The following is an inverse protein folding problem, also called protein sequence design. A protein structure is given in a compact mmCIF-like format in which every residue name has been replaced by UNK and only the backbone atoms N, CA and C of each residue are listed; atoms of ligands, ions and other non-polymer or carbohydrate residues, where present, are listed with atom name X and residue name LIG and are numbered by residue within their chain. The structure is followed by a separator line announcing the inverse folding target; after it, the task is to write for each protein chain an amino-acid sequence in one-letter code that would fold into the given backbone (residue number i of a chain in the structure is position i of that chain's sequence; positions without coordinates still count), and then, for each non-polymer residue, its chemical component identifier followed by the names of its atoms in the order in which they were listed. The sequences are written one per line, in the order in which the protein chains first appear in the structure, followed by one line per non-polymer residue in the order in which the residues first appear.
data_IF_142839837019
#
_entry.id   IF_142839837019
#
_cell.length_a   1.000
_cell.length_b   1.000
_cell.length_c   1.000
_cell.angle_alpha   90.00
_cell.angle_beta   90.00
_cell.angle_gamma   90.00
#
_symmetry.space_group_name_H-M   'P 1'
#
loop_
_entity.id
_entity.type
_entity.pdbx_description
1 polymer ?
#
# COMPACT_ATOMS: atom_id res chain seq x y z
N UNK A 1 0.35 2.07 -3.06
CA UNK A 1 1.51 2.76 -2.89
C UNK A 1 2.35 2.54 -1.22
N UNK A 2 3.23 2.62 -1.20
CA UNK A 2 3.77 3.12 0.14
C UNK A 2 4.51 4.63 0.27
N UNK A 3 3.79 5.35 1.24
CA UNK A 3 4.31 6.53 1.52
C UNK A 3 5.77 6.44 2.61
N UNK A 4 6.11 6.91 2.26
CA UNK A 4 7.92 7.49 3.14
C UNK A 4 7.76 8.80 3.81
N UNK A 5 7.55 8.69 5.04
CA UNK A 5 7.63 10.40 5.73
C UNK A 5 8.82 10.59 6.09
N UNK A 6 9.88 11.84 5.27
CA UNK A 6 11.26 12.26 5.47
C UNK A 6 11.07 13.14 6.31
N UNK A 7 10.34 13.85 6.79
CA UNK A 7 9.97 15.08 7.30
C UNK A 7 9.13 15.01 8.46
N UNK A 8 9.17 15.55 9.98
CA UNK A 8 8.46 15.16 11.07
C UNK A 8 6.95 15.98 10.70
N UNK A 9 6.03 15.53 10.81
CA UNK A 9 4.51 16.39 9.87
C UNK A 9 3.82 15.89 10.68
N UNK A 10 2.08 16.14 10.61
CA UNK A 10 1.09 16.21 10.91
C UNK A 10 -0.12 15.71 9.53
N UNK A 11 -0.30 14.83 10.31
CA UNK A 11 -1.53 14.10 8.63
C UNK A 11 -2.65 14.97 9.42
N UNK A 12 -3.92 15.50 8.49
CA UNK A 12 -4.49 16.16 8.97
C UNK A 12 -6.02 15.59 8.25
N UNK A 13 -7.00 15.93 9.06
CA UNK A 13 -8.47 15.85 8.38
C UNK A 13 -8.88 16.32 7.83
N UNK A 14 -8.59 17.97 7.16
CA UNK A 14 -8.76 18.72 5.98
C UNK A 14 -8.10 19.57 6.02
N UNK A 15 -7.71 20.26 4.65
CA UNK A 15 -6.51 20.74 4.19
C UNK A 15 -6.43 22.50 4.28
N UNK A 16 -6.65 22.43 6.12
CA UNK A 16 -6.54 23.80 6.49
C UNK A 16 -5.18 23.30 7.33
N UNK A 17 -4.79 25.03 7.99
CA UNK A 17 -3.50 25.02 8.96
C UNK A 17 -4.09 23.88 10.16
N UNK A 18 -3.29 23.23 11.19
CA UNK A 18 -3.34 22.54 12.12
C UNK A 18 -3.85 22.89 13.32
N UNK A 19 -3.64 24.47 13.30
CA UNK A 19 -4.34 25.20 14.48
C UNK A 19 -5.69 25.22 14.61
N UNK A 20 -6.28 24.93 13.23
CA UNK A 20 -7.33 25.45 13.36
C UNK A 20 -8.49 23.86 13.17
N UNK A 21 -7.79 23.13 13.70
CA UNK A 21 -8.22 21.67 13.93
C UNK A 21 -7.73 21.01 15.18
N UNK A 22 -9.23 20.28 15.63
CA UNK A 22 -9.11 19.72 16.84
C UNK A 22 -8.09 18.38 16.84
N UNK A 23 -7.74 17.96 18.15
CA UNK A 23 -6.81 17.08 18.64
C UNK A 23 -6.67 16.13 18.01
N UNK A 24 -8.12 15.16 17.97
CA UNK A 24 -8.11 14.01 17.16
C UNK A 24 -8.83 14.19 15.69
N UNK A 25 -8.82 15.47 14.87
CA UNK A 25 -8.20 15.82 13.82
C UNK A 25 -6.82 16.00 13.41
N UNK A 26 -6.18 15.48 14.13
CA UNK A 26 -4.76 15.46 13.60
C UNK A 26 -4.12 14.29 13.77
N UNK A 27 -3.06 13.63 13.15
CA UNK A 27 -2.19 12.40 13.63
C UNK A 27 -0.63 12.88 13.13
N UNK A 28 -0.21 12.88 14.59
CA UNK A 28 1.45 13.36 14.57
C UNK A 28 2.07 12.09 13.94
N UNK A 29 3.36 12.19 13.05
CA UNK A 29 4.07 11.20 12.26
C UNK A 29 5.29 11.65 12.24
N UNK A 30 6.36 10.53 12.80
CA UNK A 30 7.74 10.96 12.98
C UNK A 30 8.19 10.62 11.59
N UNK A 31 9.26 11.22 11.10
CA UNK A 31 10.17 10.95 10.39
C UNK A 31 10.55 9.74 10.34
N UNK A 32 10.73 8.81 9.01
CA UNK A 32 11.04 7.47 8.56
C UNK A 32 9.66 6.55 8.73
N UNK A 33 8.57 7.08 9.33
CA UNK A 33 7.25 6.43 9.42
C UNK A 33 7.03 5.71 7.91
N UNK A 34 6.24 4.77 7.67
CA UNK A 34 5.84 4.31 6.17
C UNK A 34 4.43 3.69 6.41
N UNK A 35 3.60 3.94 5.49
CA UNK A 35 2.30 4.15 5.26
C UNK A 35 1.94 3.25 3.75
N UNK A 36 0.74 2.45 3.77
CA UNK A 36 0.67 1.35 2.81
C UNK A 36 -0.55 2.32 2.10
N UNK A 37 -1.39 3.29 1.09
CA UNK A 37 -2.42 3.09 0.47
C UNK A 37 -3.14 2.40 -0.09
N UNK A 38 -4.73 2.26 0.15
CA UNK A 38 -5.42 1.37 -0.46
C UNK A 38 -5.76 1.37 -1.85
N UNK A 39 -5.37 3.05 -2.65
CA UNK A 39 -5.67 2.71 -3.53
C UNK A 39 -3.98 3.75 -4.47
N UNK A 40 -3.95 3.51 -5.77
CA UNK A 40 -3.16 3.83 -6.61
C UNK A 40 -3.06 5.40 -6.90
N UNK A 41 -3.89 5.73 -6.53
CA UNK A 41 -4.22 7.37 -6.80
C UNK A 41 -4.62 8.01 -5.23
N UNK A 42 -4.24 9.57 -5.72
CA UNK A 42 -4.43 10.45 -4.59
C UNK A 42 -4.86 12.17 -5.08
N UNK A 43 -6.03 12.47 -4.40
CA UNK A 43 -6.39 13.82 -4.86
C UNK A 43 -5.19 14.81 -4.38
N UNK A 44 -4.84 15.80 -5.19
CA UNK A 44 -3.70 16.96 -4.98
C UNK A 44 -4.85 18.08 -4.53
N UNK A 45 -4.57 18.29 -3.02
CA UNK A 45 -5.56 19.20 -2.67
C UNK A 45 -4.34 20.70 -2.02
N UNK A 46 -4.41 21.11 -2.13
CA UNK A 46 -3.94 22.83 -1.20
C UNK A 46 -2.50 22.49 -1.13
N UNK A 47 -1.66 21.92 -1.86
CA UNK A 47 -0.18 20.98 -1.29
C UNK A 47 -0.28 19.98 -0.65
N UNK A 48 -1.70 18.91 -0.01
CA UNK A 48 -1.37 18.15 0.18
C UNK A 48 -2.37 17.25 -0.37
N UNK A 49 -1.79 15.88 -0.09
CA UNK A 49 -2.22 14.46 -0.57
C UNK A 49 -3.60 13.93 0.08
N UNK A 50 -5.06 13.96 -0.31
CA UNK A 50 -5.89 13.16 0.50
C UNK A 50 -5.51 11.89 0.07
N UNK A 51 -4.94 10.87 0.81
CA UNK A 51 -5.21 9.59 0.89
C UNK A 51 -5.67 8.68 1.75
N UNK A 52 -6.14 7.15 1.15
CA UNK A 52 -6.66 6.72 2.37
C UNK A 52 -5.65 5.17 2.32
N UNK A 53 -5.09 5.24 3.78
CA UNK A 53 -4.30 4.37 4.12
C UNK A 53 -5.21 2.97 4.45
N UNK A 54 -4.40 1.60 4.43
CA UNK A 54 -4.56 0.40 4.42
C UNK A 54 -5.12 0.73 6.56
N UNK A 55 -4.39 0.91 6.88
CA UNK A 55 -4.70 1.17 8.44
C UNK A 55 -5.71 2.31 8.84
N UNK A 56 -6.46 2.10 10.20
CA UNK A 56 -6.73 3.60 10.72
C UNK A 56 -5.91 4.08 11.61
N UNK A 57 -5.77 5.46 11.26
CA UNK A 57 -5.28 6.18 11.89
C UNK A 57 -5.63 7.14 13.13
N UNK A 58 -5.05 7.67 13.84
CA UNK A 58 -5.91 8.42 14.85
C UNK A 58 -5.96 8.05 15.79
N UNK A 59 -7.07 8.52 16.77
CA UNK A 59 -7.96 7.81 18.04
C UNK A 59 -9.12 8.60 18.47
N UNK A 60 -9.90 7.91 19.20
CA UNK A 60 -11.48 7.71 19.10
C UNK A 60 -12.18 7.86 18.28
N UNK A 61 -13.31 8.93 18.30
CA UNK A 61 -14.02 9.18 17.22
C UNK A 61 -13.69 9.32 16.00
N UNK A 62 -12.51 10.10 15.58
CA UNK A 62 -11.81 10.80 14.60
C UNK A 62 -10.89 9.51 13.89
N UNK A 63 -11.22 8.58 14.21
CA UNK A 63 -10.11 7.57 14.21
C UNK A 63 -10.59 6.60 12.40
N UNK A 64 -9.56 7.03 11.54
CA UNK A 64 -9.71 7.00 10.02
C UNK A 64 -9.32 6.67 8.86
N UNK A 65 -9.22 5.96 7.54
CA UNK A 65 -8.18 5.99 7.18
C UNK A 65 -8.24 6.68 6.06
N UNK A 66 -8.59 7.78 6.13
CA UNK A 66 -8.57 9.29 5.07
C UNK A 66 -7.83 10.59 5.48
N UNK A 67 -7.11 10.94 5.11
CA UNK A 67 -5.79 11.42 5.51
C UNK A 67 -5.27 12.82 4.49
N UNK A 68 -5.09 14.32 4.75
CA UNK A 68 -4.23 15.01 4.06
C UNK A 68 -2.79 14.93 4.60
N UNK A 69 -2.01 14.54 3.86
CA UNK A 69 -0.49 14.25 4.00
C UNK A 69 0.20 15.51 2.81
N UNK A 70 1.15 16.40 4.01
CA UNK A 70 1.96 17.29 3.09
C UNK A 70 2.40 16.93 2.23
N UNK A 71 2.53 16.95 0.97
CA UNK A 71 3.48 16.29 0.09
C UNK A 71 4.70 16.15 -0.43
N UNK A 72 5.29 17.55 0.43
CA UNK A 72 6.84 18.08 0.99
C UNK A 72 7.35 17.77 1.80
N UNK A 73 6.19 16.37 2.36
CA UNK A 73 7.26 15.55 3.85
C UNK A 73 7.37 14.13 3.32
N UNK A 74 6.54 14.10 2.39
CA UNK A 74 6.53 12.21 2.03
C UNK A 74 7.08 12.10 0.65
N UNK A 75 7.77 10.96 0.77
CA UNK A 75 7.80 9.89 -0.86
C UNK A 75 7.35 9.51 -1.00
N UNK A 76 6.68 8.93 -2.49
CA UNK A 76 5.79 7.30 -2.53
C UNK A 76 6.79 6.74 -3.34
N UNK A 77 6.95 5.32 -2.91
CA UNK A 77 7.60 4.22 -3.40
C UNK A 77 6.23 3.31 -4.17
N UNK A 78 6.78 3.36 -5.62
CA UNK A 78 5.76 1.93 -5.81
C UNK A 78 6.88 1.05 -6.24
N UNK A 79 6.52 -0.39 -6.14
CA UNK A 79 7.31 -1.24 -6.69
C UNK A 79 5.97 -2.57 -7.53
N UNK A 80 6.71 -2.69 -8.90
CA UNK A 80 5.56 -2.89 -9.72
C UNK A 80 6.44 -4.50 -9.89
N UNK A 81 6.00 -5.58 -9.83
CA UNK A 81 6.17 -6.80 -10.06
C UNK A 81 5.38 -7.69 -11.59
N UNK A 82 5.84 -8.64 -11.94
CA UNK A 82 5.43 -9.40 -12.67
C UNK A 82 5.31 -10.73 -12.59
N UNK A 83 3.82 -11.38 -12.65
CA UNK A 83 3.83 -12.73 -12.34
C UNK A 83 4.31 -14.05 -13.66
N UNK A 84 5.60 -14.15 -13.19
CA UNK A 84 6.28 -15.26 -13.89
C UNK A 84 5.51 -16.66 -13.88
N UNK A 85 4.79 -17.39 -13.36
CA UNK A 85 4.01 -18.45 -13.07
C UNK A 85 3.03 -18.29 -13.31
N UNK A 86 2.37 -19.62 -13.86
CA UNK A 86 1.30 -20.07 -13.39
C UNK A 86 1.05 -20.52 -11.45
N UNK A 87 -0.47 -20.06 -11.20
CA UNK A 87 -0.86 -20.44 -9.94
C UNK A 87 -0.64 -19.36 -8.70
N UNK A 88 -0.06 -17.70 -9.02
CA UNK A 88 0.20 -17.00 -8.07
C UNK A 88 -1.11 -16.81 -7.17
N UNK A 89 -1.14 -17.27 -5.58
CA UNK A 89 -2.28 -16.97 -4.95
C UNK A 89 -1.96 -15.63 -3.98
N UNK A 90 -3.25 -14.54 -4.33
CA UNK A 90 -3.27 -13.29 -3.49
C UNK A 90 -4.10 -14.42 -2.20
N UNK A 91 -3.63 -13.60 -1.22
CA UNK A 91 -3.59 -14.18 0.17
C UNK A 91 -4.14 -13.84 1.20
N UNK A 92 -5.16 -13.70 2.42
CA UNK A 92 -5.00 -12.90 3.57
C UNK A 92 -3.79 -12.80 4.56
N UNK A 93 -3.20 -14.10 4.08
CA UNK A 93 -2.14 -14.64 5.09
C UNK A 93 -0.93 -15.14 4.73
N UNK A 94 0.15 -14.74 4.95
CA UNK A 94 1.67 -15.61 4.30
C UNK A 94 1.27 -17.16 4.91
N UNK A 95 1.23 -18.31 3.46
CA UNK A 95 1.65 -19.54 4.06
C UNK A 95 2.53 -20.27 3.56
N UNK A 96 3.36 -21.02 4.69
CA UNK A 96 5.14 -21.53 4.44
C UNK A 96 4.79 -22.53 3.61
N UNK A 97 3.54 -23.24 3.67
CA UNK A 97 3.54 -24.32 2.28
C UNK A 97 2.48 -24.07 1.31
N UNK A 98 2.18 -22.97 1.16
CA UNK A 98 1.90 -22.34 -0.20
C UNK A 98 0.92 -23.50 -1.01
N UNK A 99 -0.15 -23.85 -0.44
CA UNK A 99 -0.99 -24.98 -0.74
C UNK A 99 -2.24 -24.06 -1.08
N UNK A 100 -3.30 -24.86 -1.71
CA UNK A 100 -4.39 -24.22 -1.94
C UNK A 100 -4.91 -24.20 -0.19
N UNK A 101 -5.83 -22.98 0.31
CA UNK A 101 -6.57 -23.03 1.46
C UNK A 101 -7.66 -21.76 1.65
N UNK A 102 -8.27 -21.72 3.19
CA UNK A 102 -8.78 -20.97 2.84
C UNK A 102 -8.47 -19.18 2.93
N UNK A 103 -7.40 -18.97 3.00
CA UNK A 103 -6.26 -17.55 3.27
C UNK A 103 -6.63 -17.41 1.39
N UNK A 104 -6.76 -18.17 0.70
CA UNK A 104 -7.15 -17.72 -0.83
C UNK A 104 -8.20 -16.39 -0.82
N UNK A 105 -7.62 -15.15 -1.86
CA UNK A 105 -8.61 -14.40 -1.93
C UNK A 105 -8.82 -14.38 -3.42
N UNK A 106 -7.69 -14.42 -3.89
CA UNK A 106 -7.76 -14.86 -5.71
C UNK A 106 -6.55 -15.00 -6.17
N UNK A 107 -7.07 -16.03 -7.56
CA UNK A 107 -5.90 -16.52 -8.21
C UNK A 107 -5.55 -15.60 -9.18
N UNK A 108 -3.98 -15.18 -9.20
CA UNK A 108 -3.35 -14.30 -10.31
C UNK A 108 -2.60 -14.85 -11.55
N UNK A 109 -2.96 -14.87 -12.65
CA UNK A 109 -2.80 -14.99 -14.09
C UNK A 109 -1.15 -15.07 -14.59
N UNK A 110 -0.60 -15.54 -15.01
CA UNK A 110 0.66 -15.75 -15.48
C UNK A 110 0.52 -14.01 -16.76
N UNK A 111 1.71 -13.18 -15.77
CA UNK A 111 1.83 -11.84 -16.90
C UNK A 111 0.78 -10.90 -16.16
N UNK A 112 0.21 -11.43 -14.82
CA UNK A 112 -0.53 -10.07 -14.35
C UNK A 112 0.55 -9.13 -13.61
N UNK A 113 0.38 -7.66 -13.72
CA UNK A 113 0.94 -6.57 -13.21
C UNK A 113 0.54 -6.61 -11.63
N UNK A 114 1.30 -6.82 -10.85
CA UNK A 114 1.03 -6.10 -9.13
C UNK A 114 2.05 -5.50 -8.53
N UNK A 115 1.68 -4.39 -8.00
CA UNK A 115 1.78 -3.42 -7.12
C UNK A 115 2.55 -3.83 -5.90
N UNK A 116 3.47 -3.84 -5.09
CA UNK A 116 3.91 -4.52 -3.98
C UNK A 116 4.57 -3.23 -2.79
N UNK A 117 3.95 -3.35 -1.82
CA UNK A 117 3.88 -2.61 -0.79
C UNK A 117 4.82 -2.79 0.01
N UNK A 118 5.00 -4.01 0.78
CA UNK A 118 5.37 -4.26 1.98
C UNK A 118 6.28 -5.79 1.87
N UNK A 119 6.94 -6.43 2.53
CA UNK A 119 7.43 -7.64 2.68
C UNK A 119 7.74 -8.14 4.16
N UNK A 120 7.54 -9.48 4.07
CA UNK A 120 8.07 -10.23 5.49
C UNK A 120 9.00 -11.83 5.48
N UNK A 121 9.41 -11.96 5.68
CA UNK A 121 10.17 -13.40 5.42
C UNK A 121 9.24 -13.85 6.85
N UNK A 122 8.82 -15.72 6.35
CA UNK A 122 8.15 -16.50 7.06
C UNK A 122 9.01 -17.45 8.00
N UNK A 123 8.65 -18.42 8.36
CA UNK A 123 9.40 -19.68 9.46
C UNK A 123 10.31 -20.43 8.82
N UNK A 124 10.10 -20.62 7.17
CA UNK A 124 11.24 -21.32 6.23
C UNK A 124 11.85 -19.77 5.35
N UNK A 125 12.05 -19.33 6.22
CA UNK A 125 13.20 -18.01 4.82
C UNK A 125 12.52 -17.51 3.69
N UNK A 126 11.12 -17.91 3.04
CA UNK A 126 10.25 -17.48 2.39
C UNK A 126 10.23 -16.36 2.36
N UNK A 127 10.83 -15.83 1.18
CA UNK A 127 10.11 -13.71 1.09
C UNK A 127 8.37 -14.38 0.35
N UNK A 128 7.42 -12.78 1.10
CA UNK A 128 6.46 -12.84 0.63
C UNK A 128 6.31 -11.22 0.69
N UNK A 129 5.69 -11.18 -0.18
CA UNK A 129 5.40 -9.48 -0.40
C UNK A 129 3.89 -9.24 -0.03
N UNK A 130 3.68 -8.25 0.68
CA UNK A 130 1.62 -7.38 0.72
C UNK A 130 2.08 -6.67 -0.77
N UNK A 131 0.73 -6.97 -1.12
CA UNK A 131 0.31 -5.95 -2.12
C UNK A 131 -0.70 -5.77 -2.84
N UNK A 132 -1.06 -5.27 -4.11
CA UNK A 132 -2.58 -5.56 -4.77
C UNK A 132 -2.20 -6.01 -6.40
N UNK A 133 -3.37 -6.35 -7.06
CA UNK A 133 -3.32 -6.69 -8.04
C UNK A 133 -3.36 -5.46 -9.29
N UNK A 134 -2.84 -4.84 -9.74
CA UNK A 134 -2.69 -3.57 -11.05
C UNK A 134 -3.27 -3.55 -12.26
N UNK A 135 -3.30 -4.75 -12.97
CA UNK A 135 -3.56 -4.92 -14.27
C UNK A 135 -2.90 -6.15 -14.94
N UNK A 136 -4.64 -7.09 -15.35
CA UNK A 136 -4.40 -8.13 -15.70
C UNK A 136 -3.29 -9.06 -17.16
N UNK A 137 -3.22 -9.55 -17.06
CA UNK A 137 -2.53 -10.83 -17.95
C UNK A 137 -2.60 -10.09 -19.59
N UNK A 138 -3.90 -9.90 -19.75
CA UNK A 138 -4.55 -8.55 -21.13
C UNK A 138 -4.77 -7.33 -20.86
N UNK A 139 -3.95 -6.57 -20.20
CA UNK A 139 -3.88 -5.34 -19.90
C UNK A 139 -5.09 -4.89 -19.96
N UNK A 140 -5.88 -5.24 -18.84
CA UNK A 140 -7.26 -4.14 -18.07
C UNK A 140 -6.87 -4.33 -16.57
N UNK A 141 -7.38 -3.21 -16.16
CA UNK A 141 -7.32 -2.64 -15.17
C UNK A 141 -8.14 -3.32 -14.35
N UNK A 142 -7.76 -3.51 -12.63
CA UNK A 142 -8.59 -3.73 -11.99
C UNK A 142 -9.46 -3.04 -11.48
N UNK A 143 -10.75 -3.28 -10.90
CA UNK A 143 -11.94 -2.43 -10.84
C UNK A 143 -12.09 -2.04 -9.53
N UNK A 144 -11.68 -3.08 -8.40
CA UNK A 144 -11.50 -2.86 -6.76
C UNK A 144 -10.58 -4.37 -6.70
N UNK A 145 -9.13 -3.61 -6.38
CA UNK A 145 -8.09 -4.56 -6.11
C UNK A 145 -7.78 -4.80 -4.79
N UNK A 146 -8.25 -5.86 -4.45
CA UNK A 146 -8.27 -6.57 -2.83
C UNK A 146 -6.44 -6.38 -2.69
N UNK A 147 -6.33 -5.77 -1.41
CA UNK A 147 -4.47 -6.27 -1.17
C UNK A 147 -4.44 -7.48 -0.79
N UNK A 148 -3.56 -7.89 -0.57
CA UNK A 148 -3.12 -9.38 -0.24
C UNK A 148 -1.49 -9.72 -0.19
N UNK A 149 -1.50 -11.04 0.68
CA UNK A 149 0.01 -11.64 0.29
C UNK A 149 0.21 -12.78 -0.68
N UNK A 150 1.72 -12.12 -1.28
CA UNK A 150 2.09 -13.03 -2.50
C UNK A 150 3.18 -13.41 -1.98
N UNK A 151 3.30 -14.79 -2.64
CA UNK A 151 4.88 -15.72 -2.59
C UNK A 151 5.50 -14.79 -3.67
N UNK A 152 7.02 -14.21 -2.88
CA UNK A 152 8.17 -13.93 -3.91
C UNK A 152 8.42 -14.93 -5.19
N UNK A 153 8.35 -16.44 -4.94
CA UNK A 153 8.96 -17.03 -5.80
C UNK A 153 8.14 -17.13 -6.89
N UNK A 154 6.99 -16.70 -7.66
CA UNK A 154 6.15 -16.25 -8.29
C UNK A 154 6.14 -15.10 -9.05
N UNK A 155 6.94 -13.86 -8.38
CA UNK A 155 7.21 -13.13 -8.89
C UNK A 155 8.47 -12.53 -9.66
N UNK A 156 8.43 -11.61 -10.38
CA UNK A 156 9.99 -10.84 -11.35
C UNK A 156 9.33 -9.44 -11.22
N UNK A 157 10.21 -8.35 -10.22
CA UNK A 157 9.99 -7.50 -10.02
C UNK A 157 10.41 -6.65 -11.45
N UNK A 158 9.90 -5.94 -11.96
CA UNK A 158 9.89 -4.86 -12.71
C UNK A 158 10.70 -3.38 -13.07
N UNK A 159 10.02 -3.20 -12.02
CA UNK A 159 10.41 -1.34 -11.43
C UNK A 159 10.32 -1.22 -10.28
N UNK A 160 11.14 -0.65 -9.46
CA UNK A 160 11.30 0.19 -8.57
C UNK A 160 11.23 2.01 -8.96
N UNK A 161 9.61 2.74 -8.72
CA UNK A 161 10.12 3.61 -8.45
C UNK A 161 9.90 4.85 -6.80
N UNK A 162 11.27 5.91 -7.17
CA UNK A 162 10.43 6.80 -6.42
C UNK A 162 10.18 8.21 -6.70
N UNK A 163 9.25 8.42 -6.10
CA UNK A 163 8.54 9.84 -6.97
C UNK A 163 8.54 10.40 -5.83
N UNK A 164 9.17 11.55 -6.26
CA UNK A 164 9.10 13.13 -5.93
C UNK A 164 8.20 13.71 -7.00
N UNK A 165 7.02 14.18 -6.58
CA UNK A 165 6.33 15.06 -7.26
C UNK A 165 5.83 16.57 -6.58
#
# INVERSE_FOLDING_TARGET
MKFLVHTRTIFKALPVPASELSNDEKFEVPAGATFVSISDSFRIDNGHYLVYFTSELGSGANRRQGWFVPRVHVEILSCIARVKTNNLNLRKFPNPKDKDDQSIIHKLELGTLVNLFDATYIKDNSLWWYGSPLVTANKEWFQDPQTGWMSSKYLEIINITINDI
#
